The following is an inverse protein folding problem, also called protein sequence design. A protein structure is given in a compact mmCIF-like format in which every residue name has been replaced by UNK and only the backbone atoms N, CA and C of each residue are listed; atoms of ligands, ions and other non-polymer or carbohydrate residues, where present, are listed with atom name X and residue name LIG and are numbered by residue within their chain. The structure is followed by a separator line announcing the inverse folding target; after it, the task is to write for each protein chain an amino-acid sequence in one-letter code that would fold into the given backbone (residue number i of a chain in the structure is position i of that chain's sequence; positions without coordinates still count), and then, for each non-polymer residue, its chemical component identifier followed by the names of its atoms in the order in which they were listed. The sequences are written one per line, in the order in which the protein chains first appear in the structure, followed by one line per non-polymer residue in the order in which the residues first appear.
data_IF_509965365130
#
_entry.id   IF_509965365130
#
_cell.length_a   1.000
_cell.length_b   1.000
_cell.length_c   1.000
_cell.angle_alpha   90.00
_cell.angle_beta   90.00
_cell.angle_gamma   90.00
#
_symmetry.space_group_name_H-M   'P 1'
#
loop_
_entity.id
_entity.type
_entity.pdbx_description
1 polymer ?
2 polymer ?
#
# COMPACT_ATOMS: atom_id res chain seq x y z
N UNK A 12 -9.13 8.34 1.40
CA UNK A 12 -9.64 7.62 2.59
C UNK A 12 -9.09 6.20 2.63
N UNK A 13 -8.26 5.92 3.62
CA UNK A 13 -7.65 4.61 3.78
C UNK A 13 -7.27 4.36 5.23
N UNK A 14 -7.25 3.07 5.63
CA UNK A 14 -6.85 2.62 6.97
C UNK A 14 -5.71 3.42 7.62
N UNK A 15 -5.86 3.67 8.91
CA UNK A 15 -4.90 4.41 9.70
C UNK A 15 -3.51 3.75 9.65
N UNK A 16 -2.54 4.46 9.11
CA UNK A 16 -1.20 3.94 9.01
C UNK A 16 -0.77 3.72 7.58
N UNK A 17 -1.74 3.57 6.69
CA UNK A 17 -1.46 3.30 5.29
C UNK A 17 -1.31 4.58 4.50
N UNK A 18 -0.30 4.58 3.65
CA UNK A 18 0.00 5.67 2.76
C UNK A 18 -0.50 5.32 1.36
N UNK A 19 -0.98 6.30 0.62
CA UNK A 19 -1.32 6.05 -0.77
C UNK A 19 -0.28 6.69 -1.69
N UNK A 20 0.37 5.87 -2.49
CA UNK A 20 1.40 6.34 -3.39
C UNK A 20 1.06 5.93 -4.81
N UNK A 21 1.16 6.86 -5.74
CA UNK A 21 0.80 6.58 -7.12
C UNK A 21 2.02 6.12 -7.90
N UNK A 22 1.99 4.86 -8.33
CA UNK A 22 3.11 4.27 -9.08
C UNK A 22 2.89 4.41 -10.58
N UNK A 23 3.96 4.24 -11.38
CA UNK A 23 3.88 4.30 -12.86
C UNK A 23 3.01 3.17 -13.44
N UNK A 24 2.49 2.34 -12.55
CA UNK A 24 1.57 1.26 -12.93
C UNK A 24 0.19 1.82 -13.23
N UNK A 25 0.07 3.14 -13.24
CA UNK A 25 -1.24 3.76 -13.33
C UNK A 25 -2.08 3.35 -12.15
N UNK A 26 -1.38 3.04 -11.07
CA UNK A 26 -1.97 2.39 -9.93
C UNK A 26 -1.49 3.03 -8.63
N UNK A 27 -2.40 3.34 -7.72
CA UNK A 27 -2.05 3.71 -6.35
C UNK A 27 -1.98 2.48 -5.47
N UNK A 28 -0.77 2.15 -5.02
CA UNK A 28 -0.58 1.01 -4.15
C UNK A 28 -0.59 1.48 -2.69
N UNK A 29 -1.23 0.70 -1.83
CA UNK A 29 -1.42 1.07 -0.43
C UNK A 29 -0.27 0.57 0.40
N UNK A 30 0.29 1.43 1.24
CA UNK A 30 1.51 1.06 1.94
C UNK A 30 1.56 1.51 3.40
N UNK A 31 1.53 0.54 4.30
CA UNK A 31 1.60 0.82 5.73
C UNK A 31 3.04 0.82 6.21
N UNK A 32 3.41 1.87 6.92
CA UNK A 32 4.78 2.06 7.38
C UNK A 32 5.01 1.41 8.74
N UNK A 33 3.93 1.13 9.47
CA UNK A 33 4.08 0.68 10.85
C UNK A 33 4.14 -0.84 10.95
N UNK A 34 3.67 -1.54 9.93
CA UNK A 34 3.76 -2.99 9.91
C UNK A 34 4.62 -3.47 8.74
N UNK A 35 5.06 -2.53 7.90
CA UNK A 35 5.84 -2.83 6.69
C UNK A 35 5.06 -3.75 5.75
N UNK A 36 4.05 -3.20 5.09
CA UNK A 36 3.22 -3.99 4.18
C UNK A 36 2.74 -3.15 3.00
N UNK A 37 2.54 -3.80 1.86
CA UNK A 37 2.02 -3.14 0.68
C UNK A 37 0.87 -3.95 0.09
N UNK A 38 -0.08 -3.27 -0.52
CA UNK A 38 -1.28 -3.90 -1.08
C UNK A 38 -1.70 -3.19 -2.36
N UNK A 39 -2.32 -3.92 -3.28
CA UNK A 39 -2.91 -3.27 -4.44
C UNK A 39 -4.39 -3.04 -4.18
N UNK A 40 -4.98 -3.96 -3.43
CA UNK A 40 -6.37 -3.81 -3.00
C UNK A 40 -6.41 -3.06 -1.68
N UNK A 41 -7.39 -2.18 -1.54
CA UNK A 41 -7.57 -1.39 -0.32
C UNK A 41 -7.64 -2.29 0.90
N UNK A 42 -6.72 -2.10 1.87
CA UNK A 42 -6.63 -2.92 3.09
C UNK A 42 -7.92 -2.98 3.91
N UNK A 43 -8.91 -2.16 3.59
CA UNK A 43 -10.21 -2.26 4.24
C UNK A 43 -10.90 -3.56 3.82
N UNK A 44 -10.63 -3.98 2.58
CA UNK A 44 -11.19 -5.22 2.06
C UNK A 44 -10.41 -6.43 2.55
N UNK A 45 -9.13 -6.23 2.86
CA UNK A 45 -8.29 -7.30 3.37
C UNK A 45 -7.58 -6.87 4.64
N UNK A 46 -8.14 -7.24 5.77
CA UNK A 46 -7.55 -6.92 7.06
C UNK A 46 -6.91 -8.16 7.69
N UNK B 4 0.23 -4.80 -11.96
CA UNK B 4 0.77 -6.09 -11.51
C UNK B 4 2.17 -5.93 -10.92
N UNK B 5 2.70 -7.01 -10.33
CA UNK B 5 4.06 -7.04 -9.76
C UNK B 5 4.13 -6.24 -8.47
N UNK B 6 4.04 -6.93 -7.32
CA UNK B 6 4.08 -6.30 -6.00
C UNK B 6 5.48 -5.85 -5.60
N UNK B 7 5.61 -4.61 -5.12
CA UNK B 7 6.89 -4.06 -4.68
C UNK B 7 7.25 -4.54 -3.27
N UNK B 8 8.50 -4.93 -3.08
CA UNK B 8 8.97 -5.28 -1.75
C UNK B 8 8.94 -4.05 -0.88
N UNK B 9 8.47 -4.18 0.34
CA UNK B 9 8.22 -3.01 1.16
C UNK B 9 9.28 -2.80 2.23
N UNK B 10 9.85 -1.60 2.23
CA UNK B 10 10.66 -1.14 3.34
C UNK B 10 10.82 0.36 3.23
N UNK B 11 9.91 1.06 3.89
CA UNK B 11 9.83 2.50 3.83
C UNK B 11 9.85 3.08 5.24
N UNK B 12 10.96 3.72 5.58
CA UNK B 12 11.11 4.32 6.89
C UNK B 12 11.32 5.83 6.76
#
# INVERSE_FOLDING_TARGET
GAMGPSEIEQGFLPKGWEVRHAPNGRPFFIDHNTKTTTWEDPRLKIPAH
ILPTAPPEYMEA
#
